data_IF_527743301699
#
_entry.id   IF_527743301699
#
_cell.length_a   1.000
_cell.length_b   1.000
_cell.length_c   1.000
_cell.angle_alpha   90.00
_cell.angle_beta   90.00
_cell.angle_gamma   90.00
#
_symmetry.space_group_name_H-M   'P 1'
#
loop_
_entity.id
_entity.type
_entity.pdbx_description
1 polymer ?
#
# COMPACT_ATOMS: atom_id res chain seq x y z
N UNK A 1 -32.59 -21.24 15.15
CA UNK A 1 -31.31 -21.63 14.23
C UNK A 1 -31.03 -20.02 14.18
N UNK A 2 -29.90 -19.83 14.99
CA UNK A 2 -29.61 -18.64 14.60
C UNK A 2 -28.45 -18.28 13.73
N UNK A 3 -28.27 -17.33 12.67
CA UNK A 3 -27.55 -17.36 12.13
C UNK A 3 -26.60 -16.96 12.78
N UNK A 4 -25.00 -17.20 13.16
CA UNK A 4 -23.96 -16.56 14.02
C UNK A 4 -23.21 -16.21 12.66
N UNK A 5 -23.44 -14.76 12.13
CA UNK A 5 -22.39 -14.20 11.34
C UNK A 5 -21.40 -13.50 11.48
N UNK A 6 -20.46 -14.35 12.07
CA UNK A 6 -18.86 -14.13 12.60
C UNK A 6 -18.62 -13.51 10.98
N UNK A 7 -18.43 -12.22 10.94
CA UNK A 7 -18.50 -11.97 9.41
C UNK A 7 -17.11 -11.70 10.06
N UNK A 8 -15.93 -12.09 9.91
CA UNK A 8 -14.63 -11.84 10.00
C UNK A 8 -13.73 -10.70 9.87
N UNK A 9 -13.37 -9.79 10.63
CA UNK A 9 -13.20 -8.35 9.96
C UNK A 9 -11.77 -8.44 10.13
N UNK A 10 -11.69 -8.20 8.60
CA UNK A 10 -10.31 -7.91 8.30
C UNK A 10 -9.22 -7.62 9.33
N UNK A 11 -8.47 -8.19 9.55
CA UNK A 11 -7.33 -7.81 10.20
C UNK A 11 -6.59 -5.99 9.57
N UNK A 12 -6.31 -5.30 10.88
CA UNK A 12 -5.59 -4.13 9.79
C UNK A 12 -4.68 -4.50 8.81
N UNK A 13 -3.78 -5.20 8.37
CA UNK A 13 -2.83 -5.45 7.84
C UNK A 13 -2.98 -5.40 6.61
N UNK A 14 -4.15 -6.79 6.23
CA UNK A 14 -5.31 -6.93 5.08
C UNK A 14 -5.44 -5.36 4.33
N UNK A 15 -6.00 -4.91 4.92
CA UNK A 15 -6.74 -3.66 4.83
C UNK A 15 -5.44 -2.85 4.42
N UNK A 16 -4.50 -2.32 5.39
CA UNK A 16 -3.21 -1.33 4.48
C UNK A 16 -2.51 -2.34 3.32
N UNK A 17 -2.51 -3.65 2.96
CA UNK A 17 -1.79 -4.17 2.25
C UNK A 17 -2.93 -4.54 0.47
N UNK A 18 -4.31 -4.15 1.26
CA UNK A 18 -5.42 -3.51 -0.31
C UNK A 18 -5.13 -2.29 -0.08
N UNK A 19 -4.56 -1.40 0.48
CA UNK A 19 -4.73 0.10 0.38
C UNK A 19 -3.09 0.24 -0.47
N UNK A 20 -2.55 -0.10 -0.06
CA UNK A 20 -1.31 -0.42 -1.25
C UNK A 20 -1.20 -0.73 -2.42
N UNK A 21 -1.63 -1.89 -2.14
CA UNK A 21 -1.69 -2.63 -3.70
C UNK A 21 -2.86 -1.28 -4.84
N UNK A 22 -3.56 -0.84 -4.04
CA UNK A 22 -4.59 0.12 -4.80
C UNK A 22 -3.55 1.46 -5.27
N UNK A 23 -2.94 1.94 -4.60
CA UNK A 23 -2.14 2.85 -4.45
C UNK A 23 -0.88 3.20 -5.65
N UNK A 24 -0.11 1.35 -6.26
CA UNK A 24 0.10 0.84 -6.54
C UNK A 24 -0.38 0.47 -8.03
N UNK A 25 -1.19 0.64 -8.06
CA UNK A 25 -1.72 -0.06 -9.25
C UNK A 25 -2.28 1.17 -10.27
N UNK A 26 -2.75 2.28 -9.28
CA UNK A 26 -3.31 3.51 -9.66
C UNK A 26 -2.55 4.44 -10.52
N UNK A 27 -1.36 3.99 -10.09
CA UNK A 27 0.38 4.92 -10.60
C UNK A 27 1.44 4.17 -11.48
N UNK A 28 0.96 2.77 -11.47
CA UNK A 28 1.15 2.14 -12.97
C UNK A 28 0.27 2.39 -13.59
N UNK A 29 -1.29 2.17 -13.68
CA UNK A 29 -2.27 2.66 -14.72
C UNK A 29 -1.66 3.66 -15.27
N UNK A 30 -1.78 4.84 -14.64
CA UNK A 30 -1.37 6.14 -14.91
C UNK A 30 -0.07 6.45 -15.91
N UNK A 31 0.88 5.60 -15.42
CA UNK A 31 2.28 5.78 -16.25
C UNK A 31 1.94 4.77 -17.64
N UNK A 32 1.25 3.64 -17.44
CA UNK A 32 0.74 3.05 -18.97
C UNK A 32 -0.17 3.42 -19.62
N UNK A 33 -0.84 4.35 -19.54
CA UNK A 33 -1.49 5.53 -20.14
C UNK A 33 -0.95 6.67 -20.92
N UNK A 34 0.55 6.99 -19.97
CA UNK A 34 1.32 7.84 -20.66
C UNK A 34 1.12 9.52 -19.78
N UNK A 35 -0.26 9.31 -19.08
CA UNK A 35 -0.58 10.62 -18.41
C UNK A 35 0.31 11.05 -16.96
N UNK A 36 1.56 10.41 -16.95
CA UNK A 36 2.90 9.92 -15.89
C UNK A 36 3.89 9.67 -16.70
N UNK A 37 5.40 10.40 -16.25
CA UNK A 37 6.49 10.03 -16.30
C UNK A 37 6.94 9.10 -15.77
N UNK A 38 7.63 7.57 -15.59
CA UNK A 38 7.85 7.04 -14.85
C UNK A 38 8.68 7.43 -13.70
N UNK A 39 9.48 8.68 -13.75
CA UNK A 39 10.21 9.10 -12.33
C UNK A 39 8.86 10.05 -11.55
N UNK A 40 7.85 10.79 -12.21
CA UNK A 40 6.44 11.06 -11.85
C UNK A 40 5.79 9.78 -11.10
N UNK A 41 5.50 8.82 -11.59
CA UNK A 41 4.49 7.97 -11.24
C UNK A 41 5.65 7.47 -9.86
N UNK A 42 6.78 7.37 -9.67
CA UNK A 42 7.62 6.75 -9.00
C UNK A 42 7.49 7.43 -7.55
N UNK A 43 7.64 8.87 -7.65
CA UNK A 43 7.08 9.95 -7.06
C UNK A 43 6.03 10.04 -5.92
N UNK A 44 5.01 9.52 -7.13
CA UNK A 44 3.47 9.78 -6.36
C UNK A 44 3.46 8.10 -5.98
N UNK A 45 3.59 7.32 -6.39
CA UNK A 45 3.61 5.71 -5.44
C UNK A 45 4.44 6.15 -4.04
N UNK A 46 5.30 6.83 -4.11
CA UNK A 46 6.29 6.91 -2.48
C UNK A 46 5.14 7.80 -1.87
N UNK A 47 5.05 8.92 -2.45
CA UNK A 47 4.37 10.10 -1.64
C UNK A 47 2.73 9.14 -1.18
N UNK A 48 1.76 8.25 -1.77
CA UNK A 48 0.58 7.50 -0.96
C UNK A 48 1.28 6.75 -0.46
N UNK A 49 2.62 5.83 -0.57
CA UNK A 49 2.54 5.11 0.61
C UNK A 49 3.12 5.94 1.97
N UNK A 50 3.97 6.69 1.97
CA UNK A 50 3.82 7.39 2.69
C UNK A 50 2.78 8.02 3.95
N UNK A 51 1.70 8.54 2.43
CA UNK A 51 0.54 8.55 3.31
C UNK A 51 -0.32 8.07 4.53
N UNK A 52 -0.09 5.97 3.92
CA UNK A 52 -0.97 5.12 4.41
C UNK A 52 0.25 4.60 5.81
N UNK A 53 1.89 4.85 5.30
CA UNK A 53 2.46 4.82 6.64
C UNK A 53 2.10 6.04 7.84
N UNK A 54 1.81 7.15 7.45
CA UNK A 54 1.38 7.95 8.35
C UNK A 54 0.32 7.30 9.22
N UNK A 55 -0.75 7.00 8.29
CA UNK A 55 -1.94 6.58 9.17
C UNK A 55 -1.96 5.31 10.11
N UNK A 56 -1.18 4.71 9.49
CA UNK A 56 -0.43 3.43 10.17
C UNK A 56 0.02 4.09 11.73
N UNK A 57 1.32 4.63 11.43
CA UNK A 57 1.79 5.49 12.79
C UNK A 57 0.88 5.73 13.86
N UNK A 58 -0.18 6.57 12.87
CA UNK A 58 -1.20 7.12 13.99
C UNK A 58 -2.28 6.77 14.85
N UNK A 59 -2.63 5.62 14.01
CA UNK A 59 -3.07 4.25 14.54
C UNK A 59 -2.55 3.13 15.63
N UNK A 60 -1.12 3.82 15.55
CA UNK A 60 -0.49 2.25 16.68
C UNK A 60 -0.52 1.44 15.96
N UNK A 61 -0.38 0.95 14.49
CA UNK A 61 -0.85 -0.58 14.04
C UNK A 61 0.71 -0.46 13.49
N UNK A 62 1.74 -1.11 14.32
CA UNK A 62 3.43 -1.54 14.31
C UNK A 62 3.33 -2.32 12.94
N UNK A 63 2.83 -3.33 12.49
CA UNK A 63 2.65 -4.34 11.79
C UNK A 63 2.47 -3.57 9.98
N UNK A 64 1.53 -3.09 10.29
CA UNK A 64 1.61 -2.38 8.60
C UNK A 64 2.58 -1.70 8.75
N UNK A 65 3.00 -0.12 9.49
CA UNK A 65 4.02 0.63 9.76
C UNK A 65 5.10 0.22 8.73
N UNK A 66 5.49 -1.28 9.60
CA UNK A 66 6.85 -2.06 9.19
C UNK A 66 6.46 -2.19 7.58
N UNK A 67 5.82 -2.67 7.14
CA UNK A 67 5.73 -3.86 6.12
C UNK A 67 5.77 -2.15 5.32
N UNK A 68 4.64 -1.59 5.02
CA UNK A 68 4.79 0.39 4.27
C UNK A 68 6.04 0.34 4.36
N UNK A 69 6.86 0.66 5.40
CA UNK A 69 8.28 0.94 5.53
C UNK A 69 9.09 0.24 4.36
N UNK A 70 9.03 -0.86 4.40
CA UNK A 70 9.75 -1.89 3.66
C UNK A 70 9.36 -1.82 2.40
N UNK A 71 7.96 -2.03 1.65
CA UNK A 71 7.73 -1.59 0.24
C UNK A 71 8.25 0.20 -0.37
N UNK A 72 8.26 1.09 0.89
CA UNK A 72 8.76 2.45 0.28
C UNK A 72 10.21 2.17 -0.04
N UNK A 73 11.26 1.80 1.06
CA UNK A 73 12.87 1.05 0.53
C UNK A 73 13.33 0.74 -0.34
N UNK A 74 12.12 -0.87 -1.17
CA UNK A 74 11.95 -1.34 -2.26
C UNK A 74 11.96 -0.37 -3.24
N UNK A 75 11.15 0.30 -3.25
CA UNK A 75 10.60 1.11 -4.50
C UNK A 75 11.61 2.27 -4.54
N UNK A 76 11.99 2.78 -3.81
CA UNK A 76 13.23 3.70 -3.61
C UNK A 76 14.19 3.05 -4.44
N UNK A 77 14.92 1.67 -3.67
CA UNK A 77 15.86 0.62 -4.19
C UNK A 77 15.70 0.16 -6.05
N UNK A 78 14.36 0.39 -6.25
CA UNK A 78 14.45 -0.31 -7.46
C UNK A 78 14.21 -2.33 -7.41
N UNK A 79 13.65 -2.49 -6.66
CA UNK A 79 13.79 -3.79 -5.97
C UNK A 79 12.22 -4.26 -6.37
N UNK A 80 11.86 -5.16 -6.67
CA UNK A 80 10.53 -5.63 -6.42
C UNK A 80 9.71 -5.79 -5.23
N UNK A 81 8.26 -5.03 -5.32
CA UNK A 81 7.49 -5.51 -4.15
C UNK A 81 6.70 -6.53 -3.97
N UNK A 82 6.69 -7.45 -4.77
CA UNK A 82 5.62 -8.80 -5.47
C UNK A 82 4.93 -8.95 -4.01
N UNK A 83 6.31 -9.49 -3.02
CA UNK A 83 6.20 -10.52 -2.03
C UNK A 83 5.07 -9.50 -1.09
N UNK A 84 4.92 -8.09 -1.35
CA UNK A 84 4.65 -7.39 0.02
C UNK A 84 3.52 -7.00 -0.60
N UNK A 85 2.53 -7.47 -1.71
CA UNK A 85 1.12 -7.36 -2.14
C UNK A 85 0.55 -8.30 -2.18
#
# INVERSE_FOLDING_TARGET
MTASATGEKATPEAVYRCLAHRVVTHCAFKMLNGERSPAKAKRQLINGLESLRQVAAAANDYPPFIMISEMIEQVKSGKSIEHLL
#
